data_IF_877140861661
#
_entry.id   IF_877140861661
#
_cell.length_a   1.000
_cell.length_b   1.000
_cell.length_c   1.000
_cell.angle_alpha   90.00
_cell.angle_beta   90.00
_cell.angle_gamma   90.00
#
_symmetry.space_group_name_H-M   'P 1'
#
loop_
_entity.id
_entity.type
_entity.pdbx_description
1 polymer ?
#
# COMPACT_ATOMS: atom_id res chain seq x y z
N UNK A 1 -51.79 -3.70 15.72
CA UNK A 1 -51.02 -2.56 15.51
C UNK A 1 -49.78 -3.34 15.80
N UNK A 2 -48.60 -3.28 14.53
CA UNK A 2 -48.21 -2.28 13.84
C UNK A 2 -46.12 -2.04 14.83
N UNK A 3 -45.37 -3.42 14.04
CA UNK A 3 -44.62 -2.97 13.26
C UNK A 3 -43.74 -1.76 13.47
N UNK A 4 -42.24 -2.35 13.69
CA UNK A 4 -41.16 -2.23 12.67
C UNK A 4 -39.78 -2.33 13.27
N UNK A 5 -39.04 -3.65 12.81
CA UNK A 5 -37.56 -3.41 12.65
C UNK A 5 -37.68 -3.87 11.33
N UNK A 6 -36.77 -3.01 10.49
CA UNK A 6 -36.68 -2.88 8.87
C UNK A 6 -35.10 -3.27 8.98
N UNK A 7 -35.58 -4.41 8.52
CA UNK A 7 -34.09 -5.60 7.61
C UNK A 7 -33.91 -4.83 6.54
N UNK A 8 -32.54 -4.10 6.72
CA UNK A 8 -31.87 -3.71 5.55
C UNK A 8 -31.97 -4.94 4.75
N UNK A 9 -32.29 -5.16 3.86
CA UNK A 9 -31.35 -6.00 2.52
C UNK A 9 -30.22 -5.28 1.61
N UNK A 10 -28.83 -5.41 2.14
CA UNK A 10 -27.91 -5.38 0.60
C UNK A 10 -28.67 -6.18 -0.07
N UNK A 11 -28.55 -5.39 -1.19
CA UNK A 11 -28.15 -5.56 -2.69
C UNK A 11 -26.94 -5.98 -3.15
N UNK A 12 -26.39 -6.98 -2.72
CA UNK A 12 -25.17 -7.51 -3.30
C UNK A 12 -24.53 -7.79 -4.83
N UNK A 13 -26.07 -7.84 -5.51
CA UNK A 13 -26.17 -8.76 -7.15
C UNK A 13 -24.93 -7.59 -8.13
N UNK A 14 -24.68 -6.29 -7.97
CA UNK A 14 -24.53 -5.79 -9.09
C UNK A 14 -22.75 -5.49 -8.65
N UNK A 15 -22.18 -5.99 -7.63
CA UNK A 15 -20.37 -5.66 -7.43
C UNK A 15 -19.83 -6.68 -8.22
N UNK A 16 -20.44 -7.72 -8.02
CA UNK A 16 -19.48 -8.72 -8.22
C UNK A 16 -19.20 -9.22 -9.87
N UNK A 17 -20.17 -8.50 -10.41
CA UNK A 17 -19.71 -8.58 -12.21
C UNK A 17 -18.91 -7.82 -12.48
N UNK A 18 -18.66 -6.67 -12.22
CA UNK A 18 -17.87 -6.08 -13.03
C UNK A 18 -16.25 -6.31 -12.40
N UNK A 19 -16.38 -6.76 -11.21
CA UNK A 19 -14.63 -7.76 -10.60
C UNK A 19 -14.15 -8.82 -11.50
N UNK A 20 -15.35 -9.49 -12.00
CA UNK A 20 -15.62 -10.38 -12.77
C UNK A 20 -14.69 -10.32 -13.94
N UNK A 21 -15.48 -9.09 -14.72
CA UNK A 21 -15.36 -8.52 -15.83
C UNK A 21 -13.53 -7.95 -16.02
N UNK A 22 -13.12 -7.60 -14.87
CA UNK A 22 -11.77 -6.81 -14.64
C UNK A 22 -10.82 -7.69 -15.08
N UNK A 23 -10.97 -9.43 -14.51
CA UNK A 23 -10.24 -10.00 -14.53
C UNK A 23 -9.97 -10.64 -15.76
N UNK A 24 -10.91 -11.01 -16.37
CA UNK A 24 -11.04 -11.68 -17.68
C UNK A 24 -10.07 -10.60 -18.35
N UNK A 25 -10.60 -9.43 -18.41
CA UNK A 25 -9.83 -8.42 -19.05
C UNK A 25 -7.98 -8.63 -18.87
N UNK A 26 -7.82 -8.41 -17.72
CA UNK A 26 -6.46 -8.24 -17.35
C UNK A 26 -5.55 -9.81 -17.73
N UNK A 27 -5.84 -10.76 -17.62
CA UNK A 27 -5.80 -12.42 -18.08
C UNK A 27 -5.36 -12.06 -19.78
N UNK A 28 -5.43 -11.34 -20.81
CA UNK A 28 -5.31 -11.08 -21.77
C UNK A 28 -4.19 -9.61 -22.04
N UNK A 29 -4.08 -9.17 -21.24
CA UNK A 29 -3.66 -7.83 -20.91
C UNK A 29 -1.57 -7.61 -20.50
N UNK A 30 -1.63 -9.24 -20.37
CA UNK A 30 0.09 -9.61 -19.70
C UNK A 30 1.03 -9.41 -20.89
N UNK A 31 0.80 -7.84 -21.55
CA UNK A 31 2.30 -7.54 -22.60
C UNK A 31 1.97 -6.18 -22.33
N UNK A 32 1.34 -5.26 -22.11
CA UNK A 32 1.23 -3.64 -21.83
C UNK A 32 1.07 -3.01 -20.43
N UNK A 33 1.90 -2.49 -20.19
CA UNK A 33 1.73 -1.85 -18.53
C UNK A 33 0.69 -1.29 -18.19
N UNK A 34 0.41 -2.03 -17.16
CA UNK A 34 -0.63 -1.75 -16.52
C UNK A 34 -0.37 -0.66 -15.53
N UNK A 35 -1.60 0.86 -15.53
CA UNK A 35 -1.48 1.92 -14.54
C UNK A 35 -2.15 1.43 -13.83
N UNK A 36 -1.89 0.57 -12.42
CA UNK A 36 -2.74 -0.19 -11.35
C UNK A 36 -2.94 1.68 -10.80
N UNK A 37 -4.56 1.54 -10.51
CA UNK A 37 -5.46 2.62 -10.22
C UNK A 37 -5.17 2.55 -8.62
N UNK A 38 -3.91 3.49 -8.30
CA UNK A 38 -3.41 3.68 -7.15
C UNK A 38 -4.41 4.54 -6.51
N UNK A 39 -5.12 3.92 -5.16
CA UNK A 39 -5.91 4.68 -4.33
C UNK A 39 -4.48 6.28 -4.02
N UNK A 40 -5.01 7.10 -4.40
CA UNK A 40 -3.83 8.58 -3.90
C UNK A 40 -3.90 8.54 -2.42
N UNK A 41 -2.67 7.77 -1.55
CA UNK A 41 -2.56 8.05 -0.33
C UNK A 41 -2.09 9.06 -0.41
N UNK A 42 -2.65 10.29 0.30
CA UNK A 42 -2.55 11.27 0.62
C UNK A 42 -1.16 10.92 1.68
N UNK A 43 0.43 11.66 0.51
CA UNK A 43 1.08 11.91 0.77
C UNK A 43 1.59 12.61 2.09
N UNK A 44 2.21 12.14 3.24
CA UNK A 44 2.49 13.25 4.74
C UNK A 44 2.88 14.41 3.72
N UNK A 45 3.19 15.60 4.24
CA UNK A 45 3.81 16.19 4.24
C UNK A 45 5.18 16.40 5.11
N UNK A 46 6.56 16.74 4.29
CA UNK A 46 7.70 16.39 5.10
C UNK A 46 8.23 17.39 5.81
N UNK A 47 9.05 17.75 6.21
CA UNK A 47 10.05 19.27 6.99
C UNK A 47 10.52 19.30 6.00
N UNK A 48 10.54 21.01 5.56
CA UNK A 48 11.17 21.92 4.77
C UNK A 48 12.00 22.84 4.81
N UNK A 49 11.00 23.72 6.33
CA UNK A 49 12.14 24.75 6.85
C UNK A 49 11.29 25.15 8.06
N UNK A 50 12.38 25.83 9.01
CA UNK A 50 11.67 26.35 10.05
C UNK A 50 10.55 26.94 10.15
N UNK A 51 9.81 27.14 11.33
CA UNK A 51 8.45 27.68 11.15
C UNK A 51 8.77 28.98 11.82
N UNK A 52 8.62 30.04 11.31
CA UNK A 52 8.82 31.30 11.32
C UNK A 52 7.85 32.09 12.18
N UNK A 53 6.34 31.56 12.35
CA UNK A 53 5.30 32.07 12.88
C UNK A 53 5.24 31.40 14.77
N UNK A 54 5.40 30.19 15.03
CA UNK A 54 5.18 29.66 15.97
C UNK A 54 6.83 29.94 16.48
N UNK A 55 7.79 30.66 16.56
CA UNK A 55 8.90 30.45 17.68
C UNK A 55 8.97 31.47 18.69
N UNK A 56 10.28 31.07 20.02
CA UNK A 56 10.37 31.44 20.62
C UNK A 56 10.24 33.24 20.76
N UNK A 57 10.77 34.08 19.78
CA UNK A 57 10.05 35.16 19.71
C UNK A 57 11.58 35.98 20.40
N UNK A 58 11.75 36.70 19.64
CA UNK A 58 12.81 37.97 20.77
C UNK A 58 14.30 37.42 20.77
N UNK A 59 14.64 36.12 21.26
CA UNK A 59 15.98 35.14 21.92
C UNK A 59 16.38 34.65 20.54
N UNK A 60 15.88 34.36 19.17
CA UNK A 60 16.81 33.83 18.36
C UNK A 60 16.35 34.77 16.64
N UNK A 61 17.12 34.89 15.93
CA UNK A 61 16.57 35.04 14.19
C UNK A 61 16.60 33.97 13.48
N UNK A 62 15.39 34.05 12.67
CA UNK A 62 15.33 32.73 11.98
C UNK A 62 15.58 33.24 10.37
N UNK A 63 17.16 32.92 9.62
CA UNK A 63 17.44 33.52 8.43
C UNK A 63 16.37 33.78 7.55
N UNK A 64 16.47 34.54 5.68
CA UNK A 64 15.18 34.38 5.29
C UNK A 64 15.06 33.07 4.35
N UNK A 65 16.59 31.95 4.39
CA UNK A 65 16.64 31.28 3.75
C UNK A 65 15.10 30.02 4.85
N UNK A 66 14.93 30.08 5.69
CA UNK A 66 14.62 29.67 6.64
C UNK A 66 15.15 28.30 7.30
N UNK A 67 16.51 28.81 6.95
CA UNK A 67 17.03 27.18 7.22
C UNK A 67 18.35 27.34 8.49
N UNK A 68 18.40 29.27 9.19
CA UNK A 68 19.69 28.96 10.17
C UNK A 68 18.74 29.70 10.97
N UNK A 69 19.70 29.32 12.57
CA UNK A 69 18.81 30.07 13.50
C UNK A 69 20.43 30.30 14.30
N UNK A 70 20.24 31.93 14.49
CA UNK A 70 21.02 32.79 15.61
C UNK A 70 20.48 33.18 16.46
N UNK A 71 21.15 32.53 17.98
CA UNK A 71 20.83 33.65 18.84
C UNK A 71 21.29 35.29 19.12
N UNK A 72 20.29 36.16 19.40
CA UNK A 72 20.91 37.67 19.34
C UNK A 72 20.34 38.31 20.80
N UNK A 73 20.56 37.90 21.52
CA UNK A 73 19.76 38.05 23.10
C UNK A 73 21.28 38.17 23.39
N UNK A 74 21.59 39.65 24.21
CA UNK A 74 22.89 39.83 25.31
C UNK A 74 22.40 39.75 27.05
N UNK A 75 20.98 39.65 27.41
CA UNK A 75 20.81 39.25 28.73
C UNK A 75 20.34 37.80 29.15
N UNK A 76 21.40 37.34 29.48
CA UNK A 76 21.26 36.44 29.57
C UNK A 76 19.96 35.84 30.95
N UNK A 77 19.15 35.11 31.03
CA UNK A 77 18.44 34.84 31.72
C UNK A 77 18.35 33.28 31.59
N UNK A 78 18.11 32.15 32.56
CA UNK A 78 17.70 30.59 32.64
C UNK A 78 16.75 30.47 31.56
N UNK A 79 15.82 31.78 31.25
CA UNK A 79 14.67 30.94 30.69
C UNK A 79 14.56 31.94 29.69
N UNK A 80 15.72 32.57 28.53
CA UNK A 80 15.86 33.07 27.33
C UNK A 80 16.36 32.61 26.64
N UNK A 81 15.82 31.01 26.31
CA UNK A 81 15.91 29.75 25.20
C UNK A 81 15.17 30.57 23.78
N UNK A 82 15.68 30.56 23.23
CA UNK A 82 15.61 30.76 21.25
C UNK A 82 14.92 29.13 21.34
N UNK A 83 13.90 28.56 20.68
CA UNK A 83 13.41 27.32 20.44
C UNK A 83 12.84 27.71 18.82
N UNK A 84 12.46 26.89 17.87
CA UNK A 84 12.45 26.79 17.08
C UNK A 84 12.25 25.35 16.11
N UNK A 85 10.58 25.04 15.80
CA UNK A 85 10.50 23.65 15.24
C UNK A 85 10.35 23.90 14.17
N UNK A 86 10.21 22.96 12.91
CA UNK A 86 9.93 23.01 11.60
C UNK A 86 8.35 23.31 11.42
N UNK A 87 8.18 22.92 10.36
CA UNK A 87 6.89 24.00 9.77
C UNK A 87 5.83 22.82 9.85
N UNK A 88 5.72 21.05 9.52
CA UNK A 88 5.38 20.17 9.67
C UNK A 88 6.06 19.07 10.53
N UNK A 89 5.23 18.57 11.21
CA UNK A 89 5.69 17.05 11.64
C UNK A 89 6.61 16.49 10.92
N UNK A 90 7.59 15.16 11.47
CA UNK A 90 8.01 14.17 10.86
C UNK A 90 6.91 13.36 10.30
N UNK A 91 7.73 13.09 8.94
CA UNK A 91 6.52 11.48 8.16
C UNK A 91 6.45 10.46 9.18
N UNK A 92 5.23 10.11 9.18
CA UNK A 92 5.35 8.56 10.43
C UNK A 92 5.10 7.07 9.38
N UNK A 93 4.50 7.76 7.97
CA UNK A 93 4.75 6.72 7.34
C UNK A 93 5.91 6.28 6.39
N UNK A 94 6.85 6.13 6.95
CA UNK A 94 8.29 5.81 6.65
C UNK A 94 9.09 5.26 7.48
N UNK A 95 9.71 4.29 7.46
CA UNK A 95 10.83 3.42 8.08
C UNK A 95 11.72 4.64 9.10
N UNK A 96 12.55 5.13 8.16
CA UNK A 96 13.02 6.60 9.14
C UNK A 96 13.03 7.95 8.59
N UNK A 97 13.12 8.43 9.47
CA UNK A 97 13.03 9.91 9.37
C UNK A 97 14.26 10.43 10.29
N UNK A 98 14.84 11.65 9.14
CA UNK A 98 16.12 12.44 9.40
C UNK A 98 16.10 13.48 9.50
N UNK A 99 17.04 14.37 10.32
CA UNK A 99 17.87 15.83 9.45
C UNK A 99 18.95 16.31 10.63
N UNK A 100 19.66 16.81 10.26
CA UNK A 100 20.63 17.36 10.37
C UNK A 100 20.83 18.82 11.05
N UNK A 101 21.91 19.30 12.14
CA UNK A 101 22.08 20.70 11.97
C UNK A 101 23.69 21.02 11.68
N UNK A 102 24.16 22.02 11.27
CA UNK A 102 25.77 21.98 11.64
C UNK A 102 25.54 23.28 12.32
N UNK A 103 26.89 23.05 13.46
CA UNK A 103 26.89 24.20 14.59
C UNK A 103 28.13 25.31 13.81
N UNK A 104 27.63 26.33 12.84
CA UNK A 104 28.17 27.08 12.53
C UNK A 104 28.85 27.77 13.80
N UNK A 105 28.72 28.19 14.89
CA UNK A 105 28.86 28.95 15.87
C UNK A 105 29.01 28.34 17.36
N UNK A 106 29.42 27.87 18.14
CA UNK A 106 28.59 27.53 19.74
C UNK A 106 28.56 28.44 20.25
N UNK A 107 28.83 29.55 20.00
CA UNK A 107 28.81 30.79 20.85
C UNK A 107 29.47 30.91 22.06
N UNK A 108 29.24 31.08 23.48
CA UNK A 108 29.89 31.81 24.70
C UNK A 108 30.11 30.35 25.35
N UNK A 109 28.71 29.57 25.21
CA UNK A 109 28.49 28.53 26.48
C UNK A 109 27.80 26.87 25.68
N UNK A 110 27.62 26.92 24.07
CA UNK A 110 27.14 26.14 23.45
C UNK A 110 26.03 25.02 23.66
N UNK A 111 25.00 26.01 24.40
CA UNK A 111 24.28 25.17 24.71
C UNK A 111 22.94 25.27 23.70
N UNK A 112 23.41 24.43 22.81
CA UNK A 112 22.29 24.07 21.20
C UNK A 112 21.88 22.92 21.53
N UNK A 113 20.73 22.72 21.28
CA UNK A 113 19.67 21.62 21.40
C UNK A 113 19.57 21.08 19.92
N UNK A 114 19.26 19.98 19.72
CA UNK A 114 18.73 18.97 18.55
C UNK A 114 17.58 18.28 19.33
N UNK A 115 17.17 17.87 18.90
CA UNK A 115 15.60 17.31 18.64
C UNK A 115 13.92 17.08 18.42
N UNK A 116 13.37 16.47 19.17
CA UNK A 116 11.74 16.56 18.59
C UNK A 116 10.77 16.97 19.70
N UNK A 117 9.62 17.26 19.39
CA UNK A 117 9.02 18.20 20.52
C UNK A 117 7.84 18.20 19.39
N UNK A 118 6.34 17.92 20.54
CA UNK A 118 4.99 17.88 20.20
C UNK A 118 4.74 19.10 19.94
N UNK A 119 3.63 19.42 18.98
CA UNK A 119 2.75 20.49 18.85
C UNK A 119 2.42 21.79 19.43
N UNK A 120 2.27 20.99 21.07
CA UNK A 120 2.29 21.82 22.15
C UNK A 120 3.29 22.27 23.10
N UNK A 121 4.72 22.43 22.48
CA UNK A 121 5.24 22.43 22.51
C UNK A 121 5.69 23.60 23.37
N UNK A 122 6.25 24.01 24.93
CA UNK A 122 6.23 25.31 25.35
C UNK A 122 7.37 25.84 25.15
N UNK A 123 7.18 26.94 23.85
CA UNK A 123 8.49 27.60 23.81
C UNK A 123 9.21 28.45 24.73
N UNK A 124 9.99 28.84 24.80
CA UNK A 124 11.30 29.09 25.51
C UNK A 124 11.81 28.11 26.47
N UNK A 125 11.59 27.06 25.78
CA UNK A 125 11.76 25.52 26.72
C UNK A 125 13.25 24.78 25.65
N UNK A 126 14.12 24.02 26.71
CA UNK A 126 14.79 23.40 24.88
C UNK A 126 14.44 22.25 24.72
N UNK A 127 14.39 21.18 23.36
CA UNK A 127 14.15 20.12 23.39
C UNK A 127 14.40 19.00 24.46
N UNK A 128 13.78 18.11 25.02
CA UNK A 128 13.73 17.27 26.23
C UNK A 128 13.40 17.51 27.43
N UNK A 129 12.99 19.07 27.57
CA UNK A 129 12.96 19.71 29.23
C UNK A 129 11.14 19.69 29.28
N UNK A 130 10.31 19.48 28.76
CA UNK A 130 9.01 19.24 28.84
C UNK A 130 8.14 17.55 28.16
N UNK A 131 7.54 17.57 28.63
CA UNK A 131 6.81 15.84 28.76
C UNK A 131 6.62 16.10 26.99
N UNK A 132 6.74 14.22 26.58
CA UNK A 132 6.62 14.37 25.29
C UNK A 132 7.46 15.14 24.41
N UNK A 133 8.76 15.48 24.55
CA UNK A 133 9.76 16.02 24.31
C UNK A 133 11.27 15.57 24.43
N UNK A 134 11.91 15.68 23.87
CA UNK A 134 13.41 14.64 23.45
C UNK A 134 14.49 15.93 23.04
N UNK A 135 15.26 15.32 23.52
CA UNK A 135 16.82 16.75 22.82
C UNK A 135 18.31 15.93 23.55
N UNK A 136 18.84 16.30 22.70
CA UNK A 136 20.39 15.99 22.77
C UNK A 136 21.19 17.67 23.13
N UNK A 137 21.58 17.65 24.03
CA UNK A 137 22.68 18.99 24.58
C UNK A 137 23.88 19.01 23.95
N UNK A 138 24.18 19.90 23.65
CA UNK A 138 25.67 20.12 23.00
C UNK A 138 26.38 20.88 24.07
N UNK A 139 26.40 21.38 25.44
CA UNK A 139 27.04 21.77 26.48
C UNK A 139 27.83 20.86 27.01
N UNK A 140 26.74 19.78 27.10
CA UNK A 140 26.94 18.42 28.48
C UNK A 140 26.75 17.10 27.63
N UNK A 141 26.71 17.30 26.55
CA UNK A 141 26.13 15.72 25.79
C UNK A 141 25.14 14.60 26.23
N UNK A 142 24.32 15.29 27.24
CA UNK A 142 23.18 14.66 27.79
C UNK A 142 21.95 14.54 27.00
N UNK A 143 21.21 13.28 27.28
CA UNK A 143 19.86 13.31 26.69
C UNK A 143 18.76 13.82 27.70
N UNK A 144 17.94 14.69 27.19
CA UNK A 144 16.71 15.36 28.19
C UNK A 144 15.27 14.37 27.52
N UNK A 145 14.51 14.26 28.68
CA UNK A 145 13.31 13.01 27.59
C UNK A 145 11.89 13.68 28.45
N UNK A 146 12.02 15.34 29.28
CA UNK A 146 10.92 15.72 29.65
C UNK A 146 10.85 15.96 31.13
N UNK A 147 12.07 15.35 31.81
CA UNK A 147 12.17 15.53 33.21
C UNK A 147 13.01 16.73 33.91
N UNK A 148 13.28 17.19 32.60
CA UNK A 148 14.48 18.28 32.83
C UNK A 148 15.76 17.38 34.03
N UNK A 149 15.75 16.40 33.69
CA UNK A 149 17.09 15.75 34.36
C UNK A 149 17.97 15.34 32.73
N UNK A 150 19.08 15.35 32.43
CA UNK A 150 19.88 14.78 31.79
C UNK A 150 20.04 13.23 32.16
N UNK A 151 20.20 12.76 31.03
CA UNK A 151 21.01 11.01 31.50
C UNK A 151 22.47 11.58 30.59
N UNK A 152 23.31 10.58 30.83
CA UNK A 152 24.13 10.30 30.20
C UNK A 152 24.00 9.69 28.43
N UNK A 153 24.60 10.18 27.33
CA UNK A 153 24.16 10.26 26.39
C UNK A 153 25.22 9.69 25.48
N UNK A 154 26.04 11.16 25.23
CA UNK A 154 26.74 11.39 24.14
C UNK A 154 27.76 12.32 24.29
N UNK A 155 29.08 12.84 23.54
CA UNK A 155 30.10 13.27 23.74
C UNK A 155 29.41 14.71 23.71
N UNK A 156 29.82 15.93 23.78
CA UNK A 156 29.23 17.10 23.76
C UNK A 156 29.61 17.54 22.43
N UNK A 157 28.76 18.89 21.65
CA UNK A 157 29.82 19.02 20.42
C UNK A 157 29.37 20.81 20.41
N UNK A 158 30.44 21.10 19.49
CA UNK A 158 30.69 22.63 19.06
C UNK A 158 30.94 23.33 17.50
N UNK A 159 31.26 24.33 18.00
CA UNK A 159 31.68 24.75 15.95
C UNK A 159 32.50 23.77 15.56
N UNK A 160 31.29 23.73 13.92
CA UNK A 160 32.24 22.24 12.78
C UNK A 160 31.86 21.21 13.32
N UNK A 161 31.01 20.80 14.23
CA UNK A 161 30.26 19.46 14.83
C UNK A 161 28.94 19.31 13.38
N UNK A 162 28.58 18.12 12.57
CA UNK A 162 27.04 17.94 12.31
C UNK A 162 26.63 16.85 13.29
N UNK A 163 25.48 17.47 13.92
CA UNK A 163 25.01 16.45 14.50
C UNK A 163 23.43 16.47 14.12
N UNK A 164 22.96 15.10 14.02
CA UNK A 164 21.89 14.62 13.37
C UNK A 164 20.90 13.93 14.21
N UNK A 165 19.98 14.10 14.57
CA UNK A 165 18.59 13.49 14.82
C UNK A 165 17.44 12.63 14.48
N UNK A 166 17.01 11.71 14.55
CA UNK A 166 16.22 10.70 13.80
C UNK A 166 14.97 9.83 14.82
N UNK A 167 14.34 9.25 13.91
CA UNK A 167 13.49 8.66 14.13
C UNK A 167 13.30 7.29 13.63
N UNK A 168 13.20 6.17 14.29
CA UNK A 168 13.17 4.84 13.32
C UNK A 168 11.71 4.45 13.67
N UNK A 169 10.93 4.14 12.85
CA UNK A 169 9.38 3.79 13.28
C UNK A 169 9.27 2.45 13.26
N UNK A 170 9.98 1.77 12.47
CA UNK A 170 10.11 0.29 13.04
C UNK A 170 10.35 -0.67 14.16
N UNK A 171 11.46 0.47 14.90
CA UNK A 171 11.77 0.05 16.58
C UNK A 171 10.95 1.31 17.45
N UNK A 172 10.51 1.57 17.08
CA UNK A 172 10.14 2.91 17.91
C UNK A 172 11.12 3.69 18.74
N UNK A 173 12.12 4.40 18.10
CA UNK A 173 13.19 4.91 18.57
C UNK A 173 13.71 6.03 17.79
N UNK A 174 14.41 6.92 18.89
CA UNK A 174 14.91 7.81 18.65
C UNK A 174 16.66 7.43 18.54
N UNK A 175 17.42 8.15 17.39
CA UNK A 175 18.70 8.09 17.60
C UNK A 175 19.31 9.19 17.05
N UNK A 176 20.50 9.41 17.37
CA UNK A 176 21.10 10.92 17.05
C UNK A 176 22.68 10.67 16.61
N UNK A 177 23.63 11.17 15.95
CA UNK A 177 24.62 11.29 15.21
C UNK A 177 25.78 12.45 15.33
N UNK A 178 26.82 12.34 15.64
CA UNK A 178 27.88 13.14 15.81
C UNK A 178 28.69 13.01 14.36
N UNK A 179 28.62 14.01 13.45
CA UNK A 179 30.01 13.80 12.25
C UNK A 179 29.66 12.50 11.84
N UNK A 180 28.55 12.22 11.48
CA UNK A 180 28.39 11.08 10.47
C UNK A 180 28.50 9.54 10.87
N UNK A 181 28.53 9.51 12.07
CA UNK A 181 28.09 8.18 12.89
C UNK A 181 27.26 8.56 14.26
N UNK A 182 26.55 7.27 14.51
CA UNK A 182 25.72 6.83 15.68
C UNK A 182 26.43 7.33 17.28
N UNK A 183 25.43 8.34 18.13
CA UNK A 183 25.95 8.05 19.09
C UNK A 183 24.88 7.78 20.14
N UNK A 184 25.58 6.86 21.45
CA UNK A 184 24.47 6.83 22.34
C UNK A 184 23.65 5.65 22.28
N UNK A 185 23.19 5.09 23.35
CA UNK A 185 22.02 4.05 22.99
C UNK A 185 20.79 4.75 22.09
N UNK A 186 20.23 3.90 20.43
CA UNK A 186 18.68 4.57 21.03
C UNK A 186 17.73 4.38 22.21
N UNK A 187 16.58 5.49 22.04
CA UNK A 187 15.66 5.34 22.87
C UNK A 187 14.13 5.01 22.53
N UNK A 188 13.47 4.18 22.93
CA UNK A 188 12.05 3.70 22.93
C UNK A 188 11.36 4.90 23.22
N UNK A 189 10.53 5.83 23.19
CA UNK A 189 9.23 6.25 23.56
C UNK A 189 8.76 7.29 22.32
N UNK A 190 8.96 6.64 21.03
CA UNK A 190 8.14 7.54 19.96
C UNK A 190 6.13 7.73 20.00
N UNK A 191 6.07 8.99 20.48
CA UNK A 191 4.70 9.04 20.77
C UNK A 191 4.01 10.34 19.84
N UNK A 192 3.28 10.08 18.95
CA UNK A 192 2.00 11.44 18.43
C UNK A 192 2.93 11.37 17.40
N UNK A 193 2.53 12.45 16.94
CA UNK A 193 3.12 13.48 15.92
C UNK A 193 4.40 14.07 16.65
N UNK A 194 5.67 14.84 15.95
CA UNK A 194 6.68 15.03 16.62
C UNK A 194 7.43 15.93 15.60
N UNK A 195 7.62 17.08 15.88
CA UNK A 195 8.12 18.48 15.09
C UNK A 195 9.79 18.07 15.19
N UNK A 196 10.46 18.16 14.61
CA UNK A 196 11.93 18.20 14.62
C UNK A 196 12.34 19.58 15.21
N UNK A 197 13.04 19.50 15.78
CA UNK A 197 13.13 21.17 17.08
C UNK A 197 14.46 21.80 17.38
N UNK A 198 15.01 22.61 17.00
CA UNK A 198 16.10 23.16 17.48
C UNK A 198 16.31 24.41 18.55
N UNK A 199 17.13 24.51 18.87
CA UNK A 199 17.16 25.47 20.52
C UNK A 199 18.50 25.90 20.40
N UNK A 200 18.78 27.19 21.02
CA UNK A 200 19.80 28.09 21.16
C UNK A 200 19.66 28.65 22.56
N UNK A 201 21.00 28.85 23.06
CA UNK A 201 20.46 29.68 24.25
C UNK A 201 21.73 30.67 24.88
N UNK A 202 23.01 30.67 24.07
CA UNK A 202 23.70 31.40 24.34
C UNK A 202 24.25 32.67 23.65
N UNK A 203 24.80 33.30 23.60
CA UNK A 203 25.78 34.51 23.06
C UNK A 203 25.60 33.69 21.64
N UNK A 204 25.76 34.38 20.03
CA UNK A 204 26.52 34.16 19.26
C UNK A 204 26.53 32.86 18.89
N UNK A 205 25.33 31.93 19.31
CA UNK A 205 25.31 30.64 18.76
C UNK A 205 24.45 30.54 17.14
N UNK A 206 24.95 29.78 16.52
CA UNK A 206 24.61 29.85 15.22
C UNK A 206 24.58 28.44 14.61
N UNK A 207 23.46 28.06 13.76
CA UNK A 207 22.97 26.65 13.86
C UNK A 207 22.36 26.89 12.10
N UNK A 208 23.03 26.00 11.44
CA UNK A 208 22.55 25.43 10.10
C UNK A 208 21.51 24.61 9.82
N UNK A 209 20.27 24.11 9.34
CA UNK A 209 19.46 23.59 9.46
C UNK A 209 19.74 22.17 8.10
N UNK A 210 19.92 20.87 7.54
CA UNK A 210 19.44 20.21 6.83
C UNK A 210 18.30 19.36 6.64
N UNK A 211 17.17 19.69 6.57
CA UNK A 211 15.65 18.63 6.17
C UNK A 211 16.08 17.60 5.31
N UNK A 212 17.10 17.42 4.33
CA UNK A 212 17.40 16.54 3.76
C UNK A 212 17.75 17.26 1.59
N UNK A 213 17.35 18.75 1.86
CA UNK A 213 17.69 19.38 0.61
C UNK A 213 19.18 18.99 0.03
N UNK A 214 20.26 19.06 1.02
CA UNK A 214 21.42 18.63 0.90
C UNK A 214 21.83 17.20 1.13
N UNK A 215 22.78 16.93 0.65
CA UNK A 215 23.14 15.05 0.78
C UNK A 215 23.52 16.03 2.76
N UNK A 216 23.27 13.88 3.61
CA UNK A 216 23.61 14.13 4.80
C UNK A 216 25.03 14.38 4.90
N UNK A 217 25.52 13.86 6.34
CA UNK A 217 27.21 13.88 6.87
C UNK A 217 27.05 12.09 7.16
N UNK A 218 25.55 11.77 8.04
CA UNK A 218 25.56 10.32 7.75
C UNK A 218 24.97 9.77 6.85
N UNK A 219 25.34 8.49 6.41
CA UNK A 219 24.88 7.54 5.59
C UNK A 219 23.18 6.81 5.49
N UNK A 220 22.53 7.90 6.18
CA UNK A 220 20.64 7.59 6.46
C UNK A 220 20.01 6.51 5.23
N UNK A 221 20.78 6.37 3.95
CA UNK A 221 20.38 5.35 3.27
C UNK A 221 21.02 4.07 3.32
N UNK A 222 22.23 3.92 3.72
CA UNK A 222 22.57 2.63 4.45
C UNK A 222 22.14 1.78 5.70
N UNK A 223 21.90 2.91 6.66
CA UNK A 223 20.97 2.91 7.81
C UNK A 223 19.63 2.36 7.38
N UNK A 224 18.85 3.44 6.70
CA UNK A 224 17.38 2.00 6.23
C UNK A 224 17.73 1.16 5.90
N UNK A 225 18.56 0.95 4.69
CA UNK A 225 18.76 -0.62 4.22
C UNK A 225 18.65 -1.69 5.41
N UNK A 226 19.82 -1.41 6.04
CA UNK A 226 20.21 -2.81 7.06
C UNK A 226 18.89 -2.29 8.45
N UNK A 227 18.04 -1.41 8.56
CA UNK A 227 17.03 -1.71 9.65
C UNK A 227 16.31 -2.72 8.60
N UNK A 228 15.78 -2.28 7.42
CA UNK A 228 14.71 -2.83 6.37
C UNK A 228 15.32 -4.51 6.84
N UNK A 229 16.52 -4.87 6.14
CA UNK A 229 17.03 -6.20 6.33
C UNK A 229 16.63 -6.92 7.58
N UNK A 230 17.26 -5.98 8.74
CA UNK A 230 16.51 -6.64 9.76
C UNK A 230 14.99 -7.30 10.38
N UNK A 231 14.39 -5.61 9.55
CA UNK A 231 12.87 -6.26 9.78
C UNK A 231 12.63 -7.86 9.06
N UNK A 232 12.90 -7.80 7.85
CA UNK A 232 12.84 -8.74 6.32
C UNK A 232 13.16 -10.06 7.40
N UNK A 233 14.37 -10.46 8.09
CA UNK A 233 14.80 -11.44 8.84
C UNK A 233 13.62 -11.63 9.98
N UNK A 234 13.10 -10.48 10.66
CA UNK A 234 12.34 -10.73 11.84
C UNK A 234 11.17 -11.82 10.90
N UNK A 235 10.61 -11.28 9.79
CA UNK A 235 9.42 -11.43 9.09
C UNK A 235 9.50 -12.73 8.68
N UNK A 236 11.08 -13.11 8.09
CA UNK A 236 11.17 -14.82 7.80
C UNK A 236 11.12 -15.89 8.63
N UNK A 237 11.44 -14.92 9.74
CA UNK A 237 11.51 -16.13 11.10
C UNK A 237 10.08 -16.32 11.50
N UNK A 238 8.92 -15.75 11.18
CA UNK A 238 7.24 -15.77 11.13
C UNK A 238 6.91 -17.30 11.09
N UNK A 239 7.08 -18.50 11.52
CA UNK A 239 6.69 -19.33 11.19
C UNK A 239 5.00 -19.41 11.07
N UNK A 240 4.47 -19.50 9.84
CA UNK A 240 2.83 -19.57 9.83
C UNK A 240 3.00 -21.01 9.80
N UNK A 241 1.79 -21.50 10.87
CA UNK A 241 1.09 -22.96 10.83
C UNK A 241 0.73 -23.46 9.30
N UNK A 242 1.23 -24.42 9.31
CA UNK A 242 0.88 -24.92 7.78
C UNK A 242 -0.58 -25.71 7.21
N UNK A 243 -1.25 -25.70 8.01
CA UNK A 243 -3.00 -25.47 8.00
C UNK A 243 -3.55 -24.13 7.53
N UNK A 244 -2.98 -23.53 7.78
CA UNK A 244 -3.24 -21.89 7.06
C UNK A 244 -3.06 -21.78 5.76
N UNK A 245 -1.49 -22.10 5.34
CA UNK A 245 -0.99 -21.78 4.03
C UNK A 245 -1.83 -23.47 3.58
N UNK A 246 -1.94 -24.42 3.94
CA UNK A 246 -2.59 -25.50 2.79
C UNK A 246 -4.54 -25.09 2.68
N UNK A 247 -5.04 -24.27 3.90
CA UNK A 247 -6.23 -24.11 3.56
C UNK A 247 -6.41 -23.28 2.38
N UNK A 248 -5.64 -21.76 2.05
CA UNK A 248 -5.63 -21.18 1.60
C UNK A 248 -5.47 -21.66 0.09
N UNK A 249 -4.57 -22.46 -0.50
CA UNK A 249 -4.18 -23.29 -1.55
C UNK A 249 -5.34 -23.81 -1.50
N UNK A 250 -6.03 -24.88 -1.07
CA UNK A 250 -7.05 -26.06 -1.40
C UNK A 250 -8.44 -24.70 -1.61
N UNK A 251 -8.67 -23.68 -1.06
CA UNK A 251 -9.63 -23.14 -1.07
C UNK A 251 -9.74 -22.29 -2.65
N UNK A 252 -8.55 -21.88 -2.46
CA UNK A 252 -8.17 -21.18 -4.35
C UNK A 252 -8.46 -22.72 -4.99
N UNK A 253 -8.09 -23.53 -5.26
CA UNK A 253 -8.78 -25.00 -6.05
C UNK A 253 -9.95 -25.54 -5.96
N UNK A 254 -10.56 -25.31 -4.87
CA UNK A 254 -12.14 -25.82 -4.96
C UNK A 254 -13.06 -24.24 -5.46
N UNK A 255 -12.65 -23.13 -5.63
CA UNK A 255 -13.20 -22.39 -6.11
C UNK A 255 -13.34 -22.21 -7.18
N UNK A 256 -12.24 -22.78 -7.87
CA UNK A 256 -11.94 -22.58 -9.20
C UNK A 256 -11.82 -23.69 -10.22
N UNK A 257 -12.37 -24.63 -9.35
CA UNK A 257 -13.04 -25.99 -10.33
C UNK A 257 -11.42 -26.92 -10.51
N UNK A 258 -10.34 -26.57 -9.80
CA UNK A 258 -9.39 -27.41 -10.59
C UNK A 258 -9.52 -28.91 -9.48
N UNK A 259 -10.47 -29.41 -9.88
CA UNK A 259 -10.70 -31.08 -9.16
C UNK A 259 -9.51 -31.83 -9.20
N UNK A 260 -8.95 -32.02 -10.13
CA UNK A 260 -7.86 -32.98 -10.56
C UNK A 260 -6.54 -32.75 -9.05
N UNK A 261 -6.15 -31.29 -9.48
CA UNK A 261 -5.04 -30.83 -8.58
C UNK A 261 -5.97 -30.84 -7.16
N UNK A 262 -6.44 -30.36 -6.87
CA UNK A 262 -7.02 -30.14 -5.41
C UNK A 262 -7.17 -31.96 -5.07
N UNK A 263 -7.49 -32.67 -5.64
CA UNK A 263 -7.52 -33.83 -4.99
C UNK A 263 -5.80 -34.73 -4.63
N UNK A 264 -4.69 -34.56 -5.80
CA UNK A 264 -3.24 -34.88 -6.29
C UNK A 264 -2.62 -33.60 -4.65
N UNK A 265 -3.95 -32.47 -4.10
CA UNK A 265 -3.01 -31.74 -3.34
C UNK A 265 -3.93 -31.89 -1.96
N UNK A 266 -4.60 -32.82 -2.29
CA UNK A 266 -5.08 -33.56 -0.68
C UNK A 266 -4.37 -34.85 -0.44
N UNK A 267 -3.79 -35.98 -1.19
CA UNK A 267 -3.30 -36.37 -1.64
C UNK A 267 -1.68 -36.52 -0.59
N UNK A 268 -1.24 -35.06 -1.34
CA UNK A 268 0.16 -35.01 -0.60
C UNK A 268 0.25 -34.62 0.79
N UNK A 269 -0.78 -33.93 1.10
CA UNK A 269 -1.13 -33.44 2.55
C UNK A 269 -0.95 -34.15 3.08
N UNK A 270 -1.69 -35.55 3.27
CA UNK A 270 -1.85 -36.56 3.69
C UNK A 270 -0.62 -37.29 3.91
N UNK A 271 0.26 -36.99 3.03
CA UNK A 271 2.05 -37.78 3.27
C UNK A 271 2.86 -36.93 3.82
N UNK A 272 2.96 -35.69 3.94
CA UNK A 272 3.71 -34.61 5.05
C UNK A 272 3.70 -34.98 6.49
N UNK A 273 4.78 -34.72 6.92
CA UNK A 273 5.35 -35.33 8.33
C UNK A 273 5.28 -33.84 9.08
N UNK A 274 4.69 -33.64 10.55
CA UNK A 274 3.62 -33.95 10.70
C UNK A 274 2.77 -34.00 9.61
N UNK A 275 1.40 -35.03 9.53
CA UNK A 275 0.25 -34.77 8.65
C UNK A 275 -0.69 -33.73 8.75
N UNK A 276 -1.07 -33.10 7.68
CA UNK A 276 -1.72 -31.32 7.79
C UNK A 276 -3.24 -31.95 8.39
N UNK A 277 -3.43 -32.24 9.57
CA UNK A 277 -4.78 -32.27 9.84
C UNK A 277 -5.83 -30.65 8.98
N UNK A 278 -6.37 -31.68 8.20
CA UNK A 278 -7.70 -30.19 7.88
C UNK A 278 -9.29 -30.29 7.98
N UNK A 279 -8.86 -29.48 9.37
CA UNK A 279 -9.98 -28.93 9.88
C UNK A 279 -10.89 -28.21 9.49
N UNK A 280 -12.24 -28.92 9.58
CA UNK A 280 -13.16 -28.96 8.61
C UNK A 280 -13.93 -27.44 9.73
N UNK A 281 -13.24 -26.24 9.08
CA UNK A 281 -13.75 -25.47 9.89
C UNK A 281 -15.16 -24.40 9.87
N UNK A 282 -15.61 -24.87 8.13
CA UNK A 282 -16.83 -24.47 8.05
C UNK A 282 -17.74 -25.82 8.06
N UNK A 283 -18.90 -25.86 8.81
CA UNK A 283 -19.75 -27.05 9.13
C UNK A 283 -20.37 -27.43 7.82
N UNK A 284 -20.15 -26.91 6.51
CA UNK A 284 -20.69 -27.76 5.16
C UNK A 284 -20.33 -28.68 4.63
N UNK A 285 -21.32 -29.30 4.66
CA UNK A 285 -21.08 -30.88 4.03
C UNK A 285 -20.30 -31.11 2.66
N UNK A 286 -19.27 -31.97 2.81
CA UNK A 286 -18.40 -32.10 1.73
C UNK A 286 -19.08 -32.63 0.33
N UNK A 287 -20.11 -33.15 0.68
CA UNK A 287 -20.84 -34.12 -0.40
C UNK A 287 -21.24 -32.50 -1.30
N UNK A 288 -21.86 -31.78 -0.82
CA UNK A 288 -22.81 -30.69 -1.90
C UNK A 288 -21.72 -30.15 -2.56
N UNK A 289 -20.13 -29.85 -1.90
CA UNK A 289 -19.15 -29.33 -2.55
C UNK A 289 -18.57 -29.84 -3.44
N UNK A 290 -17.71 -30.88 -3.24
CA UNK A 290 -17.68 -32.67 -4.18
C UNK A 290 -18.69 -32.45 -5.80
N UNK A 291 -20.15 -32.11 -5.62
CA UNK A 291 -20.99 -32.53 -6.48
C UNK A 291 -20.77 -31.13 -7.32
N UNK A 292 -21.05 -30.20 -6.61
CA UNK A 292 -20.67 -28.80 -7.78
C UNK A 292 -19.31 -28.67 -7.87
N UNK A 293 -18.22 -29.26 -7.59
CA UNK A 293 -16.48 -28.96 -7.90
C UNK A 293 -16.87 -30.29 -9.48
N UNK A 294 -17.45 -31.39 -9.16
CA UNK A 294 -17.55 -32.11 -10.67
C UNK A 294 -18.24 -31.32 -12.14
N UNK A 295 -18.91 -30.83 -11.44
CA UNK A 295 -19.69 -29.72 -12.30
C UNK A 295 -18.71 -28.76 -13.01
N UNK A 296 -18.16 -28.23 -12.48
CA UNK A 296 -17.23 -27.29 -12.37
C UNK A 296 -16.11 -27.40 -13.11
N UNK A 297 -15.56 -28.70 -13.09
CA UNK A 297 -14.61 -29.24 -14.09
C UNK A 297 -14.90 -29.47 -15.05
N UNK A 298 -15.97 -30.13 -15.57
CA UNK A 298 -16.66 -30.47 -16.88
C UNK A 298 -17.20 -29.16 -17.68
N UNK A 299 -17.80 -28.41 -17.10
CA UNK A 299 -17.88 -27.35 -17.80
C UNK A 299 -16.54 -26.47 -18.25
N UNK A 300 -15.62 -26.22 -17.59
CA UNK A 300 -14.27 -25.98 -17.96
C UNK A 300 -13.79 -26.90 -19.27
N UNK A 301 -13.56 -28.18 -19.02
CA UNK A 301 -13.18 -29.23 -19.64
C UNK A 301 -13.62 -28.57 -21.26
N UNK A 302 -14.89 -28.48 -21.42
CA UNK A 302 -15.94 -28.83 -22.67
C UNK A 302 -15.57 -27.34 -22.78
N UNK A 303 -15.92 -26.20 -22.67
CA UNK A 303 -15.07 -24.27 -22.55
C UNK A 303 -14.18 -24.79 -23.06
N UNK A 304 -13.24 -25.42 -22.10
CA UNK A 304 -11.84 -25.32 -22.64
C UNK A 304 -11.30 -25.97 -24.57
N UNK A 305 -12.33 -26.72 -24.84
CA UNK A 305 -12.03 -27.81 -26.00
C UNK A 305 -13.51 -27.24 -26.77
N UNK A 306 -13.56 -25.96 -27.03
CA UNK A 306 -14.64 -25.56 -27.65
C UNK A 306 -15.64 -26.13 -27.99
N UNK A 307 -16.29 -27.23 -26.89
CA UNK A 307 -17.25 -27.59 -27.03
C UNK A 307 -18.54 -27.05 -26.16
N UNK A 308 -19.03 -25.68 -26.87
CA UNK A 308 -19.83 -24.76 -26.32
C UNK A 308 -21.16 -25.50 -26.09
N UNK A 309 -21.70 -25.75 -27.24
CA UNK A 309 -23.28 -26.33 -26.89
C UNK A 309 -23.19 -27.42 -26.00
N UNK A 310 -22.25 -28.29 -25.61
CA UNK A 310 -22.12 -29.28 -24.82
C UNK A 310 -22.55 -28.68 -23.46
N UNK A 311 -21.70 -27.65 -23.28
CA UNK A 311 -21.19 -26.66 -22.25
C UNK A 311 -22.80 -25.76 -21.87
N UNK A 312 -23.64 -25.42 -22.53
CA UNK A 312 -24.99 -24.72 -22.88
C UNK A 312 -25.72 -25.52 -22.17
N UNK A 313 -26.08 -26.96 -22.82
CA UNK A 313 -26.62 -27.93 -22.23
C UNK A 313 -26.86 -28.95 -21.00
N UNK A 314 -25.20 -29.01 -20.57
CA UNK A 314 -25.30 -28.42 -19.10
C UNK A 314 -25.32 -27.67 -17.88
N UNK A 315 -25.27 -26.20 -18.51
CA UNK A 315 -25.82 -25.14 -17.60
C UNK A 315 -27.23 -25.34 -17.69
N UNK A 316 -27.81 -25.82 -19.06
CA UNK A 316 -29.14 -25.93 -18.60
C UNK A 316 -29.65 -26.62 -17.91
N UNK A 317 -29.19 -27.75 -17.57
CA UNK A 317 -29.72 -29.21 -16.87
C UNK A 317 -29.09 -28.79 -15.76
N UNK A 318 -27.97 -28.62 -15.15
CA UNK A 318 -27.40 -28.19 -13.82
C UNK A 318 -27.78 -26.98 -13.15
N UNK A 319 -27.93 -25.33 -13.76
CA UNK A 319 -27.61 -24.13 -13.44
C UNK A 319 -28.73 -23.93 -14.18
N UNK A 320 -30.28 -23.52 -14.35
CA UNK A 320 -30.83 -23.20 -15.58
C UNK A 320 -31.11 -21.78 -15.32
N UNK A 321 -30.90 -21.19 -13.57
CA UNK A 321 -31.11 -20.02 -12.69
C UNK A 321 -29.74 -19.26 -14.15
N UNK A 322 -28.64 -19.98 -14.25
CA UNK A 322 -27.11 -18.99 -14.62
C UNK A 322 -27.08 -18.28 -15.97
N UNK A 323 -28.46 -19.23 -16.88
CA UNK A 323 -28.63 -18.71 -18.07
C UNK A 323 -30.23 -18.19 -18.22
N UNK A 324 -31.11 -18.17 -16.99
CA UNK A 324 -32.44 -18.11 -17.47
C UNK A 324 -32.66 -16.41 -17.81
N UNK A 325 -31.46 -15.73 -18.05
CA UNK A 325 -31.54 -14.48 -18.59
C UNK A 325 -30.26 -14.53 -20.04
N UNK A 326 -31.09 -15.23 -21.08
CA UNK A 326 -30.00 -15.23 -22.19
C UNK A 326 -29.59 -14.11 -22.85
N UNK A 327 -29.86 -12.66 -21.54
CA UNK A 327 -28.77 -11.73 -22.42
C UNK A 327 -27.84 -11.17 -20.86
N UNK A 328 -27.69 -12.35 -20.18
CA UNK A 328 -26.52 -12.21 -19.05
C UNK A 328 -24.99 -12.31 -19.87
N UNK A 329 -24.48 -11.69 -18.96
CA UNK A 329 -22.71 -11.61 -18.92
C UNK A 329 -22.38 -13.12 -19.50
N UNK A 330 -22.72 -13.74 -18.69
CA UNK A 330 -22.11 -15.59 -18.90
C UNK A 330 -22.56 -15.95 -20.27
N UNK A 331 -23.75 -15.72 -21.12
CA UNK A 331 -24.36 -16.16 -22.07
C UNK A 331 -23.83 -15.47 -22.94
N UNK A 332 -23.12 -14.06 -23.23
CA UNK A 332 -22.70 -13.65 -23.77
C UNK A 332 -21.27 -13.70 -24.27
N UNK A 333 -20.51 -14.16 -23.08
CA UNK A 333 -19.26 -14.78 -23.10
C UNK A 333 -19.06 -16.53 -23.37
N UNK A 334 -19.96 -16.97 -23.19
CA UNK A 334 -20.18 -17.87 -23.66
C UNK A 334 -20.30 -18.31 -25.76
N UNK A 335 -21.13 -17.67 -25.85
CA UNK A 335 -21.96 -17.49 -27.11
C UNK A 335 -20.53 -16.33 -27.94
N UNK A 336 -19.71 -15.63 -27.44
CA UNK A 336 -18.48 -15.45 -28.07
C UNK A 336 -17.41 -16.35 -28.05
N UNK A 337 -17.14 -16.81 -26.94
CA UNK A 337 -16.41 -18.57 -27.51
C UNK A 337 -17.06 -19.34 -28.49
N UNK A 338 -18.25 -19.78 -28.39
CA UNK A 338 -18.73 -20.33 -29.91
C UNK A 338 -18.49 -19.80 -31.18
N UNK A 339 -18.77 -18.44 -30.95
CA UNK A 339 -18.40 -17.86 -32.57
C UNK A 339 -16.78 -17.71 -32.58
N UNK A 340 -16.07 -17.92 -31.85
CA UNK A 340 -14.77 -18.04 -32.16
C UNK A 340 -14.41 -19.22 -32.18
N UNK A 341 -14.71 -20.47 -31.74
CA UNK A 341 -14.29 -21.45 -32.06
C UNK A 341 -14.94 -22.10 -33.47
N UNK A 342 -16.25 -21.34 -34.10
CA UNK A 342 -16.51 -21.29 -35.70
C UNK A 342 -15.45 -20.55 -36.48
N UNK A 343 -15.33 -19.29 -35.91
CA UNK A 343 -14.30 -18.82 -36.45
C UNK A 343 -12.68 -19.65 -37.08
N UNK A 344 -12.64 -20.38 -35.44
CA UNK A 344 -11.09 -20.77 -35.69
C UNK A 344 -11.17 -22.42 -37.25
N UNK A 345 -12.37 -22.92 -36.66
CA UNK A 345 -12.09 -24.23 -37.78
C UNK A 345 -12.50 -24.14 -38.90
N UNK A 346 -12.67 -22.79 -39.49
CA UNK A 346 -13.28 -22.10 -40.82
C UNK A 346 -14.72 -22.11 -41.40
N UNK A 347 -15.16 -22.51 -40.84
CA UNK A 347 -16.76 -22.52 -41.09
C UNK A 347 -17.42 -21.30 -41.19
N UNK A 348 -17.25 -19.89 -41.18
CA UNK A 348 -16.75 -18.70 -41.68
C UNK A 348 -18.65 -18.50 -41.93
N UNK A 349 -19.13 -19.06 -42.63
CA UNK A 349 -20.96 -18.71 -42.66
C UNK A 349 -21.62 -18.94 -41.89
N UNK A 350 -21.20 -20.31 -41.39
CA UNK A 350 -22.32 -20.77 -39.79
C UNK A 350 -21.79 -19.72 -38.53
N UNK A 351 -20.65 -18.94 -38.49
CA UNK A 351 -20.21 -18.38 -37.95
C UNK A 351 -20.50 -16.63 -37.67
N UNK A 352 -20.89 -16.74 -38.98
CA UNK A 352 -21.49 -15.17 -39.29
C UNK A 352 -23.44 -15.15 -39.17
N UNK A 353 -24.23 -16.94 -39.47
CA UNK A 353 -25.03 -16.71 -39.18
C UNK A 353 -25.40 -16.56 -37.90
N UNK A 354 -24.54 -17.82 -37.17
CA UNK A 354 -24.52 -17.58 -35.21
C UNK A 354 -24.59 -16.33 -34.73
N UNK A 355 -23.61 -15.38 -34.67
CA UNK A 355 -23.43 -14.34 -34.92
C UNK A 355 -24.46 -13.15 -34.93
N UNK A 356 -24.86 -13.39 -35.61
CA UNK A 356 -26.49 -12.89 -36.48
C UNK A 356 -27.36 -12.97 -35.29
N UNK A 357 -27.49 -14.23 -34.95
CA UNK A 357 -28.81 -15.05 -34.08
C UNK A 357 -28.51 -14.47 -32.65
N UNK A 358 -27.40 -14.79 -32.04
CA UNK A 358 -27.00 -14.71 -30.93
C UNK A 358 -26.47 -13.94 -30.53
N UNK A 359 -25.12 -13.03 -31.17
CA UNK A 359 -24.54 -12.20 -30.37
C UNK A 359 -25.43 -10.29 -30.67
N UNK A 360 -25.60 -10.15 -31.88
CA UNK A 360 -26.24 -9.35 -32.30
C UNK A 360 -27.56 -8.24 -31.01
N UNK A 361 -28.02 -9.11 -30.35
CA UNK A 361 -28.89 -8.87 -29.17
C UNK A 361 -28.12 -8.14 -28.34
N UNK A 362 -26.75 -8.29 -27.93
CA UNK A 362 -25.71 -7.98 -26.58
C UNK A 362 -25.10 -6.14 -27.09
N UNK A 363 -25.36 -5.88 -28.18
CA UNK A 363 -24.54 -4.60 -28.56
C UNK A 363 -25.42 -3.60 -28.13
N UNK A 364 -27.15 -3.60 -28.04
CA UNK A 364 -27.76 -2.63 -26.80
C UNK A 364 -27.37 -2.41 -25.89
N UNK A 365 -26.48 -3.34 -25.67
CA UNK A 365 -26.22 -3.50 -23.76
C UNK A 365 -25.28 -2.58 -23.57
N UNK A 366 -25.24 -1.39 -23.02
CA UNK A 366 -24.13 -0.20 -22.11
C UNK A 366 -23.10 -0.94 -21.42
N UNK A 367 -23.86 -1.53 -20.52
CA UNK A 367 -22.62 -2.55 -19.47
C UNK A 367 -21.93 -3.72 -20.21
N UNK A 368 -22.25 -4.06 -21.52
CA UNK A 368 -21.44 -4.97 -22.07
C UNK A 368 -20.60 -4.16 -23.06
N UNK A 369 -20.93 -2.84 -23.57
CA UNK A 369 -20.28 -2.36 -24.63
C UNK A 369 -18.50 -2.17 -24.80
N UNK A 370 -17.93 -2.64 -23.33
CA UNK A 370 -16.40 -2.29 -23.55
C UNK A 370 -15.88 -4.25 -24.00
N UNK A 371 -16.83 -5.23 -23.80
CA UNK A 371 -16.48 -6.36 -24.22
C UNK A 371 -17.38 -6.45 -26.04
N UNK A 372 -18.34 -5.78 -26.38
CA UNK A 372 -18.34 -5.91 -27.72
C UNK A 372 -17.24 -5.13 -28.22
N UNK A 373 -16.89 -4.36 -28.22
CA UNK A 373 -15.75 -3.23 -28.43
C UNK A 373 -14.50 -4.55 -28.92
N UNK A 374 -14.03 -4.97 -27.82
CA UNK A 374 -12.87 -5.74 -27.68
C UNK A 374 -12.97 -7.19 -28.57
N UNK A 375 -14.38 -7.83 -28.29
CA UNK A 375 -15.11 -8.92 -29.59
C UNK A 375 -14.53 -8.71 -30.82
N UNK A 376 -15.15 -7.18 -31.05
CA UNK A 376 -14.95 -6.33 -32.74
C UNK A 376 -13.79 -6.43 -33.16
N UNK A 377 -12.92 -5.75 -32.10
CA UNK A 377 -11.53 -5.51 -32.47
C UNK A 377 -10.69 -7.13 -33.08
N UNK A 378 -11.21 -8.41 -32.22
CA UNK A 378 -10.60 -9.46 -32.24
C UNK A 378 -11.44 -10.27 -33.61
N UNK A 379 -11.65 -9.27 -34.46
CA UNK A 379 -12.94 -9.67 -35.85
C UNK A 379 -11.65 -9.16 -36.66
N UNK A 380 -11.31 -7.78 -36.40
CA UNK A 380 -10.47 -6.63 -37.38
C UNK A 380 -8.89 -7.45 -38.04
N UNK A 381 -8.23 -8.67 -36.49
CA UNK A 381 -7.15 -8.90 -37.00
C UNK A 381 -7.06 -10.49 -37.21
N UNK A 382 -8.64 -11.09 -37.50
CA UNK A 382 -8.41 -12.39 -37.45
C UNK A 382 -8.42 -12.95 -39.44
N UNK A 383 -8.29 -12.12 -39.74
CA UNK A 383 -8.36 -12.16 -41.53
C UNK A 383 -9.98 -12.45 -41.92
N UNK A 384 -10.64 -12.21 -40.97
CA UNK A 384 -12.36 -12.37 -40.94
C UNK A 384 -12.67 -10.83 -42.01
N UNK A 385 -12.92 -11.09 -43.41
CA UNK A 385 -12.71 -10.00 -44.04
C UNK A 385 -14.30 -9.26 -43.74
N UNK A 386 -13.51 -7.58 -44.00
CA UNK A 386 -14.66 -6.40 -43.45
C UNK A 386 -16.02 -6.59 -43.85
N UNK A 387 -16.25 -7.65 -44.57
CA UNK A 387 -17.52 -7.87 -44.63
C UNK A 387 -18.86 -8.75 -43.82
N UNK A 388 -17.86 -9.16 -43.13
CA UNK A 388 -18.76 -9.74 -41.43
C UNK A 388 -18.87 -8.98 -40.44
N UNK A 389 -18.36 -8.33 -40.36
CA UNK A 389 -18.27 -6.76 -39.75
C UNK A 389 -18.98 -6.01 -39.64
N UNK A 390 -19.12 -5.81 -40.77
CA UNK A 390 -20.44 -4.88 -40.98
C UNK A 390 -21.71 -5.55 -41.21
N UNK A 391 -21.89 -6.89 -42.03
CA UNK A 391 -23.03 -7.85 -42.11
C UNK A 391 -23.85 -7.92 -40.06
N UNK A 392 -22.56 -7.93 -39.15
CA UNK A 392 -23.21 -8.48 -38.06
C UNK A 392 -23.64 -6.92 -37.32
N UNK A 393 -22.88 -5.47 -37.74
CA UNK A 393 -22.98 -4.68 -36.64
C UNK A 393 -24.99 -4.49 -37.83
N UNK A 394 -24.97 -4.72 -38.50
CA UNK A 394 -26.63 -4.13 -39.12
C UNK A 394 -27.36 -5.35 -39.50
N UNK A 395 -28.02 -5.57 -38.85
CA UNK A 395 -28.69 -6.96 -39.79
C UNK A 395 -30.04 -7.11 -40.55
N UNK A 396 -30.57 -5.75 -41.02
CA UNK A 396 -31.23 -5.09 -42.30
C UNK A 396 -30.36 -4.96 -43.77
N UNK A 397 -29.51 -5.22 -43.29
CA UNK A 397 -28.48 -5.12 -45.06
C UNK A 397 -28.35 -6.81 -45.84
N UNK A 398 -29.05 -6.85 -46.58
CA UNK A 398 -28.69 -7.84 -47.39
C UNK A 398 -27.45 -7.44 -48.12
#
# INVERSE_FOLDING_TARGET
MGNNQQETRLSLSGRSEEEILRLVLNRRRCNEGEKVIEEEEEQEQVPTHLNTINSSGGFLIVSPDKLSVQYTNVHLHGHDVGVVQANCPAPTKCLVYYFEIYVKNAGAKGQIAIGFTNEHFKMRRQPGWETNSYGYHGDDGLLYRGQGKGENFGPTFTSGDTIGGGINYASQEFFFTKNGKLVGNPYKDVKGPLFPTVAVHSQNEEVNINFGQQRFVFDIEAFAQEERLKQHMSIEKVLLPLNVSHWIVRSYLLHYGYQDTLNSYDMASKSTLPPIAVVQENGFSEHGNMFALNHRKLLRQLIRSGDIDSAFGKLREWYPQIIQNDMSIICFLLHCQKFIELVQVGELEEAVIYARAELAKFFEIASLAGLVQVLLELFVFSSVNSICLQSVRDPQRV
#
